data_IF_235604118909
#
_entry.id   IF_235604118909
#
_cell.length_a   1.000
_cell.length_b   1.000
_cell.length_c   1.000
_cell.angle_alpha   90.00
_cell.angle_beta   90.00
_cell.angle_gamma   90.00
#
_symmetry.space_group_name_H-M   'P 1'
#
loop_
_entity.id
_entity.type
_entity.pdbx_description
1 polymer ?
#
# COMPACT_ATOMS: atom_id res chain seq x y z
N UNK A 1 -10.46 16.01 -9.42
CA UNK A 1 -10.51 14.48 -9.39
C UNK A 1 -12.20 14.21 -8.96
N UNK A 2 -12.82 13.49 -10.28
CA UNK A 2 -13.86 13.50 -10.24
C UNK A 2 -14.15 12.30 -9.42
N UNK A 3 -14.90 11.86 -9.23
CA UNK A 3 -16.29 10.33 -8.30
C UNK A 3 -15.43 9.20 -8.55
N UNK A 4 -15.63 9.14 -9.88
CA UNK A 4 -15.06 7.53 -10.65
C UNK A 4 -13.44 7.39 -10.58
N UNK A 5 -12.78 8.50 -10.63
CA UNK A 5 -11.17 8.88 -10.56
C UNK A 5 -10.72 8.35 -8.75
N UNK A 6 -11.48 9.09 -8.34
CA UNK A 6 -11.09 8.66 -6.85
C UNK A 6 -11.43 7.62 -6.28
N UNK A 7 -12.31 6.84 -6.62
CA UNK A 7 -12.69 5.32 -6.04
C UNK A 7 -11.93 4.32 -7.05
N UNK A 8 -11.20 4.35 -8.30
CA UNK A 8 -10.15 3.95 -8.25
C UNK A 8 -8.73 4.14 -8.21
N UNK A 9 -8.80 5.55 -7.97
CA UNK A 9 -7.09 5.53 -7.74
C UNK A 9 -6.98 4.72 -6.04
N UNK A 10 -8.57 4.90 -5.00
CA UNK A 10 -8.21 4.44 -4.01
C UNK A 10 -8.15 3.08 -3.80
N UNK A 11 -8.74 2.05 -4.52
CA UNK A 11 -8.88 0.51 -5.15
C UNK A 11 -7.34 0.19 -5.36
N UNK A 12 -7.01 1.10 -6.92
CA UNK A 12 -5.15 0.39 -7.15
C UNK A 12 -3.86 0.78 -5.95
N UNK A 13 -4.67 1.52 -5.18
CA UNK A 13 -3.95 1.74 -3.50
C UNK A 13 -3.72 0.76 -2.70
N UNK A 14 -5.30 -0.28 -3.10
CA UNK A 14 -5.44 -1.91 -2.18
C UNK A 14 -6.34 -0.78 -0.82
N UNK A 15 -7.09 0.20 -0.74
CA UNK A 15 -7.13 0.53 0.59
C UNK A 15 -9.14 0.63 0.50
N UNK A 16 -9.70 -0.23 1.65
CA UNK A 16 -11.27 -0.39 1.81
C UNK A 16 -11.75 0.72 1.90
N UNK A 17 -13.10 1.52 2.40
CA UNK A 17 -13.99 2.19 3.00
C UNK A 17 -13.53 3.21 4.26
N UNK A 18 -13.23 2.21 5.07
CA UNK A 18 -13.04 2.62 6.07
C UNK A 18 -11.42 2.83 6.25
N UNK A 19 -10.23 2.02 5.64
CA UNK A 19 -8.87 2.69 5.69
C UNK A 19 -8.82 4.53 4.63
N UNK A 20 -9.99 4.32 3.65
CA UNK A 20 -9.61 5.82 3.42
C UNK A 20 -10.33 6.68 4.25
N UNK A 21 -11.09 6.97 4.90
CA UNK A 21 -11.57 7.38 6.23
C UNK A 21 -11.15 7.78 7.14
N UNK A 22 -10.03 6.59 7.38
CA UNK A 22 -8.81 6.54 8.79
C UNK A 22 -8.13 7.65 7.95
N UNK A 23 -7.15 7.55 6.71
CA UNK A 23 -6.89 8.01 6.40
C UNK A 23 -6.73 9.35 6.24
N UNK A 24 -7.74 9.92 5.49
CA UNK A 24 -8.68 10.84 5.33
C UNK A 24 -8.87 12.19 6.84
N UNK A 25 -8.70 11.26 8.22
CA UNK A 25 -9.41 11.90 9.33
C UNK A 25 -11.08 11.91 9.24
N UNK A 26 -12.03 11.28 8.46
CA UNK A 26 -13.76 11.37 8.02
C UNK A 26 -14.05 9.64 8.94
N UNK A 27 -15.47 10.09 8.58
CA UNK A 27 -16.18 9.09 8.80
C UNK A 27 -16.64 7.73 7.09
N UNK A 28 -16.82 6.95 7.33
CA UNK A 28 -17.25 5.83 6.25
C UNK A 28 -18.02 6.49 5.29
N UNK A 29 -19.27 7.56 5.41
CA UNK A 29 -20.46 7.42 5.17
C UNK A 29 -20.03 8.80 4.17
N UNK A 30 -18.96 9.15 4.78
CA UNK A 30 -18.35 10.69 4.17
C UNK A 30 -17.80 10.71 2.64
N UNK A 31 -16.86 9.53 2.84
CA UNK A 31 -15.82 8.66 1.56
C UNK A 31 -16.88 8.31 0.58
N UNK A 32 -17.93 7.55 1.17
CA UNK A 32 -19.26 6.98 -0.14
C UNK A 32 -20.02 8.48 -0.51
N UNK A 33 -20.14 9.03 0.12
CA UNK A 33 -21.00 10.57 -0.27
C UNK A 33 -19.99 11.05 -1.77
N UNK A 34 -18.67 11.41 -0.98
CA UNK A 34 -17.64 11.61 -2.55
C UNK A 34 -17.69 10.86 -3.44
N UNK A 35 -17.85 9.31 -3.25
CA UNK A 35 -17.70 8.05 -4.03
C UNK A 35 -18.95 8.18 -5.37
N UNK A 36 -20.39 8.78 -4.62
CA UNK A 36 -21.23 8.86 -5.34
C UNK A 36 -21.47 10.23 -5.85
N UNK A 37 -20.88 10.76 -5.84
CA UNK A 37 -20.72 11.96 -6.31
C UNK A 37 -21.56 13.59 -5.41
N UNK A 38 -22.45 12.63 -4.46
CA UNK A 38 -23.66 13.80 -3.63
C UNK A 38 -22.90 14.77 -2.69
N UNK A 39 -21.35 14.88 -2.42
CA UNK A 39 -20.68 15.66 -2.07
C UNK A 39 -19.51 15.86 -2.35
N UNK A 40 -18.80 17.20 -2.91
CA UNK A 40 -17.48 17.19 -3.81
C UNK A 40 -16.05 16.54 -2.82
N UNK A 41 -15.15 15.99 -3.50
CA UNK A 41 -14.24 15.29 -2.65
C UNK A 41 -13.48 16.70 -2.46
N UNK A 42 -13.12 16.65 -1.14
CA UNK A 42 -12.00 18.24 -0.84
C UNK A 42 -10.86 17.64 -1.21
N UNK A 43 -9.60 18.16 -1.63
CA UNK A 43 -8.99 18.61 -2.47
C UNK A 43 -7.67 17.95 -1.29
N UNK A 44 -7.67 18.29 0.23
CA UNK A 44 -6.66 17.86 1.01
C UNK A 44 -6.89 15.73 0.99
N UNK A 45 -8.39 15.30 0.35
CA UNK A 45 -8.67 13.97 0.46
C UNK A 45 -8.17 13.73 -0.62
N UNK A 46 -8.13 13.92 -1.66
CA UNK A 46 -7.52 13.37 -3.06
C UNK A 46 -5.59 13.96 -2.74
N UNK A 47 -5.30 14.90 -2.18
CA UNK A 47 -3.93 14.66 -1.72
C UNK A 47 -2.91 13.86 -1.08
N UNK A 48 -4.35 12.81 0.00
CA UNK A 48 -3.72 12.69 0.92
C UNK A 48 -3.56 10.70 0.06
N UNK A 49 -4.30 10.53 -0.66
CA UNK A 49 -4.12 9.24 -1.62
C UNK A 49 -2.51 9.46 -2.65
N UNK A 50 -2.46 11.15 -3.38
CA UNK A 50 -1.38 10.81 -3.92
C UNK A 50 0.17 11.09 -3.33
N UNK A 51 -0.31 11.31 -1.71
CA UNK A 51 0.92 10.90 -1.13
C UNK A 51 0.97 9.91 -0.35
N UNK A 52 0.12 8.74 -0.04
CA UNK A 52 0.14 7.73 0.55
C UNK A 52 1.29 6.62 -0.56
N UNK A 53 0.59 7.24 -2.26
CA UNK A 53 0.92 6.59 -3.34
C UNK A 53 2.50 6.74 -3.61
N UNK A 54 3.13 8.34 -3.64
CA UNK A 54 4.60 8.72 -3.20
C UNK A 54 5.07 7.95 -2.31
N UNK A 55 4.90 8.10 -0.82
CA UNK A 55 4.91 6.64 0.09
C UNK A 55 5.52 5.01 -0.27
N UNK A 56 5.01 5.04 -1.08
CA UNK A 56 4.59 3.08 -1.38
C UNK A 56 5.74 3.42 -2.40
N UNK A 57 5.68 4.10 -3.66
CA UNK A 57 6.54 4.48 -4.41
C UNK A 57 7.92 4.59 -4.16
N UNK A 58 8.11 5.28 -3.17
CA UNK A 58 9.85 5.81 -2.53
C UNK A 58 10.40 4.26 -1.93
N UNK A 59 8.80 3.46 -1.22
CA UNK A 59 9.32 2.56 -0.65
C UNK A 59 9.29 1.50 -1.28
N UNK A 60 9.32 1.50 -2.50
CA UNK A 60 9.59 0.20 -3.19
C UNK A 60 10.98 0.67 -3.91
N UNK A 61 11.23 1.68 -4.72
CA UNK A 61 12.86 2.41 -5.23
C UNK A 61 13.71 1.58 -4.16
N UNK A 62 13.49 2.26 -2.89
CA UNK A 62 15.01 1.97 -1.92
C UNK A 62 14.75 0.53 -1.30
N UNK A 63 13.92 -0.06 -1.47
CA UNK A 63 13.74 -1.91 -1.57
C UNK A 63 14.31 -2.08 -2.46
N UNK A 64 14.41 -1.68 -4.17
CA UNK A 64 15.12 -2.30 -5.23
C UNK A 64 16.48 -2.26 -5.13
N UNK A 65 16.64 -0.82 -4.82
CA UNK A 65 17.89 -0.39 -4.30
C UNK A 65 18.89 -1.15 -3.21
N UNK A 66 17.85 -1.52 -2.49
CA UNK A 66 18.70 -2.53 -1.49
C UNK A 66 18.98 -3.79 -2.19
N UNK A 67 18.12 -4.32 -2.67
CA UNK A 67 18.69 -5.94 -3.33
C UNK A 67 19.56 -5.47 -4.21
N UNK A 68 19.69 -4.88 -5.52
CA UNK A 68 20.12 -5.16 -6.44
C UNK A 68 21.93 -4.43 -5.76
N UNK A 69 22.22 -3.55 -5.05
CA UNK A 69 23.76 -3.60 -4.28
C UNK A 69 23.75 -5.07 -3.77
N UNK A 70 23.08 -5.97 -3.04
CA UNK A 70 23.66 -7.19 -2.36
C UNK A 70 23.44 -8.31 -3.25
N UNK A 71 23.53 -8.40 -4.21
CA UNK A 71 22.89 -9.30 -5.52
C UNK A 71 24.07 -10.58 -5.31
N UNK A 72 23.49 -11.52 -4.59
CA UNK A 72 24.48 -12.34 -3.98
C UNK A 72 23.80 -13.99 -3.17
N UNK A 73 22.19 -13.32 -2.89
CA UNK A 73 21.50 -14.33 -1.15
C UNK A 73 20.65 -14.76 -1.79
N UNK A 74 19.84 -15.39 -3.25
CA UNK A 74 18.72 -15.92 -3.53
C UNK A 74 17.55 -14.94 -3.52
N UNK A 75 16.29 -15.69 -3.57
CA UNK A 75 14.78 -14.75 -3.13
C UNK A 75 15.18 -13.81 -2.02
N UNK A 76 14.29 -12.80 -2.94
CA UNK A 76 14.17 -11.64 -1.54
C UNK A 76 12.28 -12.06 -1.19
N UNK A 77 12.81 -12.48 0.11
CA UNK A 77 11.36 -12.52 0.74
C UNK A 77 10.48 -11.52 1.32
N UNK A 78 9.03 -11.21 0.46
CA UNK A 78 8.49 -9.87 1.31
C UNK A 78 7.12 -10.43 2.04
N UNK A 79 7.15 -10.18 3.36
CA UNK A 79 6.00 -10.24 4.52
C UNK A 79 4.51 -9.82 4.00
N UNK A 80 3.89 -10.61 3.93
CA UNK A 80 2.25 -10.40 3.94
C UNK A 80 1.73 -10.12 5.58
N UNK A 81 0.86 -9.54 6.39
CA UNK A 81 0.31 -9.54 7.01
C UNK A 81 -1.35 -9.65 7.37
N UNK A 82 -1.72 -10.75 8.20
CA UNK A 82 -3.21 -11.00 7.81
C UNK A 82 -3.74 -9.75 8.67
N UNK A 83 -3.46 -8.84 9.42
CA UNK A 83 -4.28 -8.07 10.46
C UNK A 83 -3.82 -6.80 10.30
N UNK A 84 -3.42 -5.69 10.82
CA UNK A 84 -3.10 -4.48 10.97
C UNK A 84 -2.31 -4.68 11.95
N UNK A 85 -2.97 -5.26 13.12
CA UNK A 85 -2.37 -5.24 14.36
C UNK A 85 -0.99 -6.06 14.42
N UNK A 86 -0.80 -7.45 13.45
CA UNK A 86 -0.19 -8.31 12.89
C UNK A 86 1.35 -6.79 12.18
N UNK A 87 0.54 -6.38 11.33
CA UNK A 87 1.84 -5.14 10.50
C UNK A 87 2.27 -4.73 11.83
N UNK A 88 1.33 -3.70 12.43
CA UNK A 88 1.92 -2.79 13.51
C UNK A 88 2.95 -3.30 14.51
N UNK A 89 2.34 -4.46 14.85
CA UNK A 89 4.01 -5.22 15.66
C UNK A 89 4.96 -5.83 15.04
N UNK A 90 5.03 -5.51 13.79
CA UNK A 90 6.22 -6.06 13.26
C UNK A 90 7.30 -4.90 12.96
N UNK A 91 8.47 -5.32 13.32
CA UNK A 91 9.57 -4.11 13.23
C UNK A 91 10.02 -3.85 11.57
N UNK A 92 9.81 -4.62 10.79
CA UNK A 92 9.73 -4.29 9.22
C UNK A 92 8.99 -3.79 8.82
N UNK A 93 7.55 -3.64 9.22
CA UNK A 93 6.47 -2.92 8.49
C UNK A 93 6.62 -1.60 8.76
N UNK A 94 6.33 -0.71 7.53
CA UNK A 94 6.34 0.32 7.57
C UNK A 94 4.77 0.40 8.23
N UNK A 95 4.32 1.65 8.48
CA UNK A 95 2.95 2.22 9.01
C UNK A 95 2.31 2.58 7.91
N UNK A 96 1.35 1.59 6.98
CA UNK A 96 0.35 1.79 6.16
C UNK A 96 -0.72 0.81 6.49
N UNK A 97 -1.64 1.53 6.15
CA UNK A 97 -2.72 1.15 5.63
C UNK A 97 -2.67 -0.62 4.93
N UNK A 98 -3.28 -1.69 5.90
CA UNK A 98 -3.53 -2.91 5.71
C UNK A 98 -3.37 -3.69 3.84
N UNK A 99 -4.57 -2.65 3.03
CA UNK A 99 -4.14 -3.20 2.06
C UNK A 99 -4.00 -2.46 0.90
N UNK A 100 -2.91 -1.16 1.67
CA UNK A 100 -2.27 -0.20 0.75
C UNK A 100 -0.68 -1.23 1.13
N UNK A 101 -0.24 -1.33 2.15
CA UNK A 101 1.17 -2.48 2.52
C UNK A 101 0.62 -3.30 1.54
N UNK A 102 -0.88 -4.28 1.13
CA UNK A 102 -0.58 -5.64 0.29
C UNK A 102 -0.39 -4.91 -1.24
N UNK A 103 -0.90 -3.86 -1.62
CA UNK A 103 -0.43 -3.88 -3.18
C UNK A 103 1.05 -2.80 -3.16
N UNK A 104 1.59 -2.50 -2.09
CA UNK A 104 2.88 -1.93 -1.92
C UNK A 104 4.18 -3.70 -2.29
N UNK A 105 3.68 -4.19 -1.37
CA UNK A 105 4.44 -5.61 -1.63
C UNK A 105 3.98 -6.53 -3.26
N UNK A 106 2.67 -6.24 -3.61
CA UNK A 106 3.26 -6.25 -5.23
C UNK A 106 3.50 -5.63 -5.98
N UNK A 107 3.76 -4.15 -5.87
CA UNK A 107 4.67 -3.44 -6.47
C UNK A 107 5.91 -3.64 -6.66
N UNK A 108 6.58 -3.88 -5.28
CA UNK A 108 8.11 -4.86 -5.01
C UNK A 108 8.17 -5.87 -5.29
N UNK A 109 7.12 -6.76 -5.65
CA UNK A 109 7.29 -7.91 -6.12
C UNK A 109 7.75 -7.66 -8.02
N UNK A 110 6.30 -6.96 -8.39
CA UNK A 110 6.82 -6.30 -10.17
C UNK A 110 8.01 -5.73 -10.58
N UNK A 111 8.74 -5.03 -9.26
CA UNK A 111 9.90 -4.38 -9.28
C UNK A 111 11.37 -4.90 -9.20
N UNK A 112 11.18 -5.88 -8.15
CA UNK A 112 12.41 -6.86 -8.28
C UNK A 112 12.19 -7.73 -9.47
N UNK A 113 11.12 -8.04 -9.56
CA UNK A 113 11.50 -9.23 -10.71
C UNK A 113 11.63 -8.49 -12.09
N UNK A 114 11.40 -7.38 -12.70
CA UNK A 114 12.14 -6.70 -13.52
C UNK A 114 13.30 -6.52 -13.48
N UNK A 115 14.34 -6.71 -12.30
CA UNK A 115 15.81 -6.36 -12.33
C UNK A 115 15.74 -8.06 -12.21
N UNK A 116 15.26 -8.96 -12.53
CA UNK A 116 15.76 -10.41 -12.55
C UNK A 116 15.76 -10.95 -11.36
N UNK A 117 15.33 -10.12 -9.90
CA UNK A 117 15.91 -10.86 -8.53
C UNK A 117 14.07 -11.64 -8.16
N UNK A 118 14.69 -12.94 -7.90
CA UNK A 118 13.46 -14.01 -7.56
C UNK A 118 12.65 -13.52 -6.12
N UNK A 119 11.72 -13.25 -6.24
CA UNK A 119 10.63 -12.68 -4.79
C UNK A 119 9.71 -14.56 -4.42
N UNK A 120 9.74 -14.18 -3.37
CA UNK A 120 8.77 -14.89 -2.27
C UNK A 120 8.17 -14.22 -1.47
N UNK A 121 6.37 -14.22 -1.83
CA UNK A 121 5.89 -13.76 -0.97
C UNK A 121 5.16 -14.79 0.18
N UNK A 122 5.34 -14.48 1.78
CA UNK A 122 4.96 -15.20 2.72
C UNK A 122 4.25 -14.70 3.66
N UNK A 123 3.21 -15.84 4.36
CA UNK A 123 2.74 -14.70 5.52
C UNK A 123 3.32 -14.56 6.94
N UNK A 124 3.86 -13.52 7.55
CA UNK A 124 4.43 -13.66 8.71
C UNK A 124 3.86 -14.10 9.87
N UNK A 125 4.96 -14.81 10.42
CA UNK A 125 3.84 -16.02 11.28
C UNK A 125 3.82 -17.34 10.81
N UNK A 126 3.96 -17.79 9.51
CA UNK A 126 3.87 -19.22 9.03
C UNK A 126 5.18 -19.88 9.51
N UNK A 127 6.07 -19.40 10.24
CA UNK A 127 7.80 -19.98 10.14
C UNK A 127 7.04 -20.98 11.27
N UNK A 128 7.56 -22.32 10.68
CA UNK A 128 7.63 -23.20 11.82
C UNK A 128 9.13 -23.89 11.55
#
# INVERSE_FOLDING_TARGET
MSPAEFDTRRRSLGLSVDETAALCGVQDRTVRRWQSGATPIPADASGALESLEDAMGLAVDELVTFATDRVAKGPVLLWRYRTQAEQDRSPHARSLPLGAHAMMIAWAADALEAEGIDVDIEWAGDEA
#
